data_IF_484355052959
#
_entry.id   IF_484355052959
#
_cell.length_a   1.000
_cell.length_b   1.000
_cell.length_c   1.000
_cell.angle_alpha   90.00
_cell.angle_beta   90.00
_cell.angle_gamma   90.00
#
_symmetry.space_group_name_H-M   'P 1'
#
loop_
_entity.id
_entity.type
_entity.pdbx_description
1 polymer ?
#
# COMPACT_ATOMS: atom_id res chain seq x y z
N UNK A 1 44.69 5.72 -14.53
CA UNK A 1 44.80 4.45 -14.02
C UNK A 1 43.31 3.86 -12.97
N UNK A 2 43.85 2.69 -13.19
CA UNK A 2 42.35 2.42 -12.32
C UNK A 2 42.71 1.88 -10.83
N UNK A 3 43.62 1.93 -10.09
CA UNK A 3 43.86 1.89 -9.08
C UNK A 3 43.66 3.39 -8.60
N UNK A 4 44.23 4.97 -8.99
CA UNK A 4 43.64 5.62 -8.79
C UNK A 4 42.51 6.19 -8.65
N UNK A 5 41.81 5.42 -9.69
CA UNK A 5 40.32 5.76 -9.66
C UNK A 5 39.43 4.70 -8.22
N UNK A 6 39.97 3.61 -7.99
CA UNK A 6 39.40 2.70 -6.75
C UNK A 6 39.60 3.75 -5.70
N UNK A 7 41.29 4.13 -4.86
CA UNK A 7 41.43 4.80 -4.12
C UNK A 7 40.21 6.23 -3.93
N UNK A 8 40.09 7.10 -4.79
CA UNK A 8 39.14 8.12 -4.47
C UNK A 8 37.58 7.71 -4.69
N UNK A 9 37.42 6.60 -4.89
CA UNK A 9 36.18 6.10 -4.42
C UNK A 9 36.00 5.96 -3.30
N UNK A 10 37.11 5.42 -2.68
CA UNK A 10 37.04 4.38 -1.52
C UNK A 10 37.22 5.36 -0.38
N UNK A 11 38.42 6.97 -0.51
CA UNK A 11 37.97 8.16 0.24
C UNK A 11 36.94 8.67 0.36
N UNK A 12 36.16 8.27 -1.06
CA UNK A 12 34.91 8.88 -1.31
C UNK A 12 33.81 8.40 -0.05
N UNK A 13 33.38 7.76 0.04
CA UNK A 13 33.06 6.38 0.68
C UNK A 13 33.71 6.74 2.19
N UNK A 14 34.55 6.49 2.81
CA UNK A 14 35.00 6.81 4.28
C UNK A 14 34.51 8.42 4.60
N UNK A 15 34.72 9.57 3.79
CA UNK A 15 33.95 10.44 3.47
C UNK A 15 32.71 10.53 4.06
N UNK A 16 32.01 9.93 3.28
CA UNK A 16 30.75 9.25 3.66
C UNK A 16 30.01 8.69 4.88
N UNK A 17 30.67 7.73 5.28
CA UNK A 17 30.99 7.15 6.55
C UNK A 17 31.18 7.89 7.62
N UNK A 18 32.29 9.06 7.74
CA UNK A 18 32.38 10.06 8.60
C UNK A 18 31.60 11.14 8.45
N UNK A 19 30.60 11.25 8.02
CA UNK A 19 29.23 12.54 7.91
C UNK A 19 27.82 11.87 8.61
N UNK A 20 28.55 10.10 9.14
CA UNK A 20 26.91 9.53 10.21
C UNK A 20 27.17 9.86 11.30
N UNK A 21 28.03 9.77 11.51
CA UNK A 21 28.39 10.75 13.73
C UNK A 21 29.46 11.37 14.40
N UNK A 22 29.20 12.27 14.70
CA UNK A 22 30.37 12.92 15.06
C UNK A 22 31.80 12.28 15.55
N UNK A 23 31.72 11.32 16.10
CA UNK A 23 32.88 10.57 16.38
C UNK A 23 33.82 10.19 15.13
N UNK A 24 33.01 9.34 14.29
CA UNK A 24 33.55 9.03 12.96
C UNK A 24 34.08 10.45 12.37
N UNK A 25 33.46 11.23 12.53
CA UNK A 25 34.00 12.77 11.70
C UNK A 25 35.30 13.42 12.56
N UNK A 26 35.24 13.25 13.22
CA UNK A 26 36.48 13.44 14.17
C UNK A 26 37.92 12.69 14.16
N UNK A 27 37.78 11.54 13.98
CA UNK A 27 38.67 10.27 13.56
C UNK A 27 39.05 10.36 12.15
N UNK A 28 37.71 10.92 11.10
CA UNK A 28 38.16 10.99 9.87
C UNK A 28 39.10 12.10 9.61
N UNK A 29 39.19 13.61 10.10
CA UNK A 29 39.99 14.58 10.23
C UNK A 29 41.40 14.54 11.03
N UNK A 30 41.10 13.37 12.03
CA UNK A 30 42.86 12.66 12.11
C UNK A 30 43.22 12.56 11.39
N UNK A 31 42.76 11.89 10.58
CA UNK A 31 43.32 10.68 9.48
C UNK A 31 43.71 9.34 9.97
N UNK A 32 42.51 9.02 10.96
CA UNK A 32 42.47 7.51 11.32
C UNK A 32 41.48 6.49 10.29
N UNK A 33 42.24 5.55 10.07
CA UNK A 33 41.11 4.36 8.93
C UNK A 33 40.45 3.78 10.19
N UNK A 34 39.01 3.77 8.85
CA UNK A 34 38.13 3.38 9.60
C UNK A 34 38.22 1.29 9.29
N UNK A 35 37.75 1.07 10.25
CA UNK A 35 38.15 -0.82 10.18
C UNK A 35 36.50 -1.25 9.49
N UNK A 36 36.53 -2.17 9.07
CA UNK A 36 35.28 -3.05 7.55
C UNK A 36 33.79 -2.90 8.62
N UNK A 37 33.94 -3.24 10.27
CA UNK A 37 32.98 -3.33 11.09
C UNK A 37 32.20 -1.88 11.48
N UNK A 38 33.18 -1.34 11.26
CA UNK A 38 32.86 0.46 11.40
C UNK A 38 32.19 1.11 10.11
N UNK A 39 33.48 0.95 9.13
CA UNK A 39 32.76 1.11 7.71
C UNK A 39 30.82 0.41 7.46
N UNK A 40 30.85 -0.50 7.61
CA UNK A 40 29.24 -1.50 7.66
C UNK A 40 28.45 -0.70 8.61
N UNK A 41 28.78 -0.57 10.23
CA UNK A 41 28.29 0.76 10.89
C UNK A 41 27.81 1.73 10.54
N UNK A 42 28.93 2.48 9.70
CA UNK A 42 28.35 4.01 9.36
C UNK A 42 27.40 3.85 8.29
N UNK A 43 27.78 3.09 7.13
CA UNK A 43 26.81 3.01 6.06
C UNK A 43 25.43 1.91 6.79
N UNK A 44 25.11 1.15 7.63
CA UNK A 44 24.08 0.74 7.97
C UNK A 44 23.34 2.40 8.81
N UNK A 45 23.78 2.98 9.17
CA UNK A 45 23.04 4.18 9.56
C UNK A 45 22.61 5.13 9.15
N UNK A 46 23.84 5.84 7.65
CA UNK A 46 23.09 6.35 6.77
C UNK A 46 22.26 5.87 5.68
N UNK A 47 22.49 4.62 5.48
CA UNK A 47 20.96 3.82 4.93
C UNK A 47 19.66 4.11 5.69
N UNK A 48 19.84 3.79 7.01
CA UNK A 48 18.61 4.08 7.71
C UNK A 48 18.22 5.65 7.74
N UNK A 49 18.98 6.54 7.81
CA UNK A 49 18.92 8.07 8.24
C UNK A 49 18.05 8.44 6.40
N UNK A 50 18.42 7.79 5.70
CA UNK A 50 18.13 8.01 4.28
C UNK A 50 19.55 9.36 3.76
N UNK A 51 20.53 9.49 4.13
CA UNK A 51 21.57 10.21 4.14
C UNK A 51 22.74 9.48 3.02
N UNK A 52 22.62 8.05 2.93
CA UNK A 52 23.71 7.47 1.80
C UNK A 52 22.85 6.73 1.50
N UNK A 53 23.01 6.19 0.08
CA UNK A 53 22.38 5.44 -1.04
C UNK A 53 23.20 4.25 -1.90
N UNK A 54 23.53 3.16 -1.66
CA UNK A 54 24.69 2.37 -1.64
C UNK A 54 24.08 2.09 -3.33
N UNK A 55 25.35 2.20 -4.16
CA UNK A 55 25.00 1.56 -5.48
C UNK A 55 26.00 0.27 -6.11
N UNK A 56 25.52 -0.39 -6.49
CA UNK A 56 26.48 -1.60 -6.45
C UNK A 56 26.11 -1.72 -8.12
N UNK A 57 26.88 -2.59 -9.12
CA UNK A 57 27.31 -2.91 -10.17
C UNK A 57 27.37 -4.30 -10.14
N UNK A 58 26.44 -5.20 -11.41
CA UNK A 58 26.35 -6.47 -11.39
C UNK A 58 26.02 -6.45 -12.89
N UNK A 59 26.00 -7.76 -13.35
CA UNK A 59 25.42 -8.50 -14.27
C UNK A 59 24.86 -9.74 -14.37
N UNK A 60 23.30 -9.57 -14.36
CA UNK A 60 22.44 -10.66 -14.07
C UNK A 60 22.82 -11.90 -14.91
N UNK A 61 23.13 -11.67 -16.40
CA UNK A 61 23.56 -12.81 -16.86
C UNK A 61 24.09 -13.08 -16.96
N UNK A 62 25.77 -12.94 -16.77
CA UNK A 62 26.95 -13.47 -16.46
C UNK A 62 26.62 -13.97 -14.75
N UNK A 63 25.86 -13.70 -14.05
CA UNK A 63 25.94 -13.76 -12.38
C UNK A 63 26.49 -12.56 -11.71
N UNK A 64 27.21 -12.47 -12.07
CA UNK A 64 28.51 -11.34 -11.51
C UNK A 64 27.67 -9.96 -10.75
N UNK A 65 27.91 -10.35 -9.59
CA UNK A 65 27.79 -9.30 -8.64
C UNK A 65 26.42 -9.64 -7.71
N UNK A 66 25.45 -10.78 -8.09
CA UNK A 66 24.74 -11.70 -7.40
C UNK A 66 24.86 -11.42 -5.75
N UNK A 67 25.98 -12.02 -5.15
CA UNK A 67 26.19 -12.79 -3.99
C UNK A 67 26.36 -11.21 -3.45
N UNK A 68 27.12 -10.64 -3.83
CA UNK A 68 28.14 -9.23 -3.50
C UNK A 68 25.84 -8.34 -2.80
N UNK A 69 25.38 -8.35 -4.28
CA UNK A 69 24.00 -7.89 -3.58
C UNK A 69 23.51 -8.48 -2.32
N UNK A 70 23.38 -9.72 -2.53
CA UNK A 70 22.41 -10.21 -1.40
C UNK A 70 23.48 -10.10 0.01
N UNK A 71 24.57 -10.09 -0.36
CA UNK A 71 25.51 -9.83 1.44
C UNK A 71 24.98 -7.85 1.71
N UNK A 72 24.94 -7.29 0.85
CA UNK A 72 24.95 -5.60 1.33
C UNK A 72 23.34 -6.07 1.53
N UNK A 73 22.19 -6.65 0.90
CA UNK A 73 20.91 -6.33 1.80
C UNK A 73 20.65 -6.90 2.86
N UNK A 74 21.57 -8.02 2.99
CA UNK A 74 21.84 -8.28 4.86
C UNK A 74 22.70 -7.82 5.75
N UNK A 75 23.40 -6.94 5.24
CA UNK A 75 24.63 -6.16 5.70
C UNK A 75 24.07 -4.87 6.08
N UNK A 76 23.19 -3.71 4.69
CA UNK A 76 23.55 -2.69 5.16
C UNK A 76 21.39 -1.72 5.21
N UNK A 77 20.64 -2.96 4.75
CA UNK A 77 18.95 -2.68 5.10
C UNK A 77 18.60 -2.80 6.59
N UNK A 78 18.19 -2.25 6.90
CA UNK A 78 17.46 -2.35 8.43
C UNK A 78 16.30 -3.22 8.06
N UNK A 79 16.41 -4.06 9.66
CA UNK A 79 15.12 -4.83 10.06
C UNK A 79 13.88 -4.21 10.39
N UNK A 80 12.69 -4.96 10.30
CA UNK A 80 11.46 -4.16 10.55
C UNK A 80 11.48 -3.29 11.67
N UNK A 81 12.03 -3.67 13.02
CA UNK A 81 12.35 -3.29 13.76
C UNK A 81 13.10 -2.30 14.18
N UNK A 82 14.37 -2.17 13.46
CA UNK A 82 15.47 -1.21 13.41
C UNK A 82 14.39 0.62 11.88
N UNK A 83 13.52 -0.48 11.30
CA UNK A 83 12.83 0.57 10.63
C UNK A 83 12.19 2.34 11.33
N UNK A 84 12.32 3.12 9.92
CA UNK A 84 11.26 4.00 10.37
C UNK A 84 9.60 4.34 11.37
N UNK A 85 10.07 4.87 12.61
CA UNK A 85 8.60 4.85 12.90
C UNK A 85 7.39 5.05 12.51
N UNK A 86 6.11 4.27 12.40
CA UNK A 86 4.87 5.34 12.04
C UNK A 86 4.08 5.58 13.23
N UNK A 87 3.16 6.98 12.73
CA UNK A 87 2.25 7.50 13.40
C UNK A 87 1.10 6.72 13.66
N UNK A 88 0.66 6.39 15.07
CA UNK A 88 -0.62 5.55 15.35
C UNK A 88 -1.63 6.77 15.84
N UNK A 89 -2.72 6.28 15.80
CA UNK A 89 -3.89 7.22 16.48
C UNK A 89 -4.03 6.27 17.45
N UNK A 90 -4.29 6.74 18.70
CA UNK A 90 -5.13 6.34 19.23
C UNK A 90 -6.62 6.05 19.16
N UNK A 91 -7.36 5.41 19.99
CA UNK A 91 -8.95 4.97 20.58
C UNK A 91 -9.39 6.96 20.89
N UNK A 92 -8.58 7.33 22.00
CA UNK A 92 -9.40 8.90 22.28
C UNK A 92 -8.35 9.91 21.33
N UNK A 93 -8.56 9.36 20.17
CA UNK A 93 -8.01 10.19 19.35
C UNK A 93 -6.54 11.27 19.08
N UNK A 94 -5.90 10.89 20.25
CA UNK A 94 -3.97 11.09 20.27
C UNK A 94 -3.43 10.27 19.10
N UNK A 95 -1.93 11.18 19.03
CA UNK A 95 -1.44 10.47 18.19
C UNK A 95 0.31 10.03 18.48
N UNK A 96 0.30 9.36 19.20
CA UNK A 96 1.74 8.60 19.38
C UNK A 96 2.59 7.76 18.22
N UNK A 97 3.98 7.66 18.51
CA UNK A 97 4.75 6.81 17.79
C UNK A 97 4.29 5.27 18.31
N UNK A 98 4.01 4.61 16.91
CA UNK A 98 3.96 3.62 17.07
C UNK A 98 5.20 2.70 16.59
N UNK A 99 5.55 2.11 17.41
CA UNK A 99 7.06 1.11 17.27
C UNK A 99 7.22 -0.62 17.17
N UNK A 100 7.36 -0.86 15.84
CA UNK A 100 7.52 -2.34 15.45
C UNK A 100 8.26 -2.88 16.26
N UNK A 101 7.75 -3.96 16.97
CA UNK A 101 8.19 -4.93 17.87
C UNK A 101 7.68 -5.98 17.86
N UNK A 102 9.04 -6.98 17.85
CA UNK A 102 8.28 -8.67 17.93
C UNK A 102 7.53 -8.82 19.38
N UNK A 103 8.01 -8.02 20.31
CA UNK A 103 7.47 -8.95 21.87
C UNK A 103 6.06 -7.81 21.91
N UNK A 104 6.02 -6.78 20.74
CA UNK A 104 4.34 -6.12 21.28
C UNK A 104 2.88 -6.39 20.86
N UNK A 105 1.84 -5.57 21.16
CA UNK A 105 0.48 -6.47 20.96
C UNK A 105 0.47 -6.70 19.07
N UNK A 106 -0.43 -7.87 19.51
CA UNK A 106 -0.43 -7.61 17.74
C UNK A 106 -0.82 -6.78 17.28
N UNK A 107 -0.39 -6.17 16.18
CA UNK A 107 -1.27 -4.81 15.37
C UNK A 107 -0.27 -5.65 13.70
N UNK A 108 -1.52 -5.52 12.99
CA UNK A 108 -1.40 -5.54 11.15
C UNK A 108 -1.90 -4.80 10.84
N UNK A 109 -1.16 -4.33 9.59
CA UNK A 109 -1.70 -3.02 8.57
C UNK A 109 -2.08 -4.24 7.25
N UNK A 110 -3.30 -3.86 7.21
CA UNK A 110 -4.01 -4.18 5.19
C UNK A 110 -3.02 -3.52 4.24
N UNK A 111 -2.34 -3.17 3.69
CA UNK A 111 -1.62 -2.99 2.93
C UNK A 111 -2.52 -3.13 1.53
N UNK A 112 -3.06 -4.22 0.90
CA UNK A 112 -3.69 -4.71 -0.14
C UNK A 112 -4.69 -5.87 -0.29
N UNK A 113 -5.93 -5.24 -0.74
CA UNK A 113 -6.81 -6.67 -1.03
C UNK A 113 -6.47 -6.87 -2.36
N UNK A 114 -7.34 -7.99 -3.20
CA UNK A 114 -7.01 -9.05 -4.00
C UNK A 114 -8.35 -9.91 -4.14
N UNK A 115 -9.48 -10.20 -4.85
CA UNK A 115 -10.43 -10.87 -4.73
C UNK A 115 -10.49 -11.47 -6.35
N UNK A 116 -10.21 -13.15 -6.44
CA UNK A 116 -10.43 -13.69 -7.59
C UNK A 116 -11.56 -14.75 -7.49
N UNK A 117 -11.73 -15.26 -7.77
CA UNK A 117 -12.88 -16.61 -8.04
C UNK A 117 -12.91 -17.63 -7.09
N UNK A 118 -11.40 -17.71 -5.93
CA UNK A 118 -11.61 -18.01 -4.95
C UNK A 118 -11.86 -17.72 -3.59
N UNK A 119 -11.70 -16.33 -3.91
CA UNK A 119 -12.19 -15.52 -2.82
C UNK A 119 -11.88 -14.30 -2.74
N UNK A 120 -12.20 -13.86 -1.28
CA UNK A 120 -10.79 -11.82 -0.89
C UNK A 120 -9.72 -12.15 0.20
N UNK A 121 -8.55 -12.12 -0.56
CA UNK A 121 -7.02 -11.93 -0.14
C UNK A 121 -7.19 -10.49 0.80
N UNK A 122 -6.90 -10.08 2.02
CA UNK A 122 -5.98 -9.09 2.66
C UNK A 122 -5.19 -9.40 2.91
N UNK A 123 -3.61 -8.64 2.28
CA UNK A 123 -2.51 -8.47 2.15
C UNK A 123 -1.87 -7.82 3.58
N UNK A 124 -1.76 -8.72 4.53
CA UNK A 124 -0.52 -7.59 5.29
C UNK A 124 0.38 -7.97 5.85
N UNK A 125 0.88 -6.48 7.05
CA UNK A 125 2.00 -6.66 7.12
C UNK A 125 2.26 -6.54 8.88
N UNK A 126 2.75 -7.34 9.50
CA UNK A 126 2.45 -7.55 10.66
C UNK A 126 3.82 -7.00 11.60
N UNK A 127 2.72 -5.51 12.25
CA UNK A 127 3.91 -4.87 12.37
C UNK A 127 4.24 -4.66 14.25
N UNK A 128 3.51 -5.47 14.88
CA UNK A 128 3.89 -5.90 16.80
C UNK A 128 3.60 -7.25 16.64
N UNK A 129 4.23 -8.05 17.80
CA UNK A 129 3.53 -9.38 17.96
C UNK A 129 3.27 -10.11 16.92
N UNK A 130 2.43 -11.50 17.12
CA UNK A 130 2.52 -12.17 15.98
C UNK A 130 0.68 -12.42 15.66
N UNK A 131 0.35 -12.98 14.08
CA UNK A 131 -1.13 -13.01 14.25
C UNK A 131 -1.32 -14.58 14.05
N UNK A 132 -2.65 -15.31 14.47
CA UNK A 132 -2.68 -16.74 13.90
C UNK A 132 -3.80 -16.97 13.04
N UNK A 133 -4.64 -17.79 13.10
CA UNK A 133 -5.42 -18.51 12.57
C UNK A 133 -6.75 -18.03 13.44
N UNK A 134 -7.64 -17.94 13.32
CA UNK A 134 -9.44 -18.02 14.29
C UNK A 134 -8.91 -16.73 15.15
N UNK A 135 -7.94 -16.37 15.19
CA UNK A 135 -7.33 -14.84 16.20
C UNK A 135 -8.47 -14.01 16.35
N UNK A 136 -8.94 -13.35 16.93
CA UNK A 136 -10.25 -12.36 16.73
C UNK A 136 -9.19 -11.13 17.37
N UNK A 137 -9.62 -10.28 16.08
CA UNK A 137 -8.72 -8.87 16.28
C UNK A 137 -9.25 -7.58 15.74
N UNK A 138 -9.63 -6.48 16.48
CA UNK A 138 -10.46 -5.16 16.48
C UNK A 138 -9.54 -4.76 14.47
N UNK A 139 -10.52 -4.24 13.70
CA UNK A 139 -10.75 -3.32 13.06
C UNK A 139 -11.11 -1.94 13.77
N UNK A 140 -9.62 -1.17 13.51
CA UNK A 140 -9.37 0.31 14.46
C UNK A 140 -10.56 1.21 13.69
N UNK A 141 -10.63 0.80 12.37
CA UNK A 141 -11.56 1.88 11.85
C UNK A 141 -13.19 1.90 12.03
N UNK A 142 -13.25 0.87 12.07
CA UNK A 142 -14.84 0.16 12.08
C UNK A 142 -14.94 0.02 13.39
N UNK A 143 -14.24 -0.57 14.43
CA UNK A 143 -14.47 -0.88 15.90
C UNK A 143 -15.43 -2.38 15.87
N UNK A 144 -15.21 -2.90 15.10
CA UNK A 144 -15.82 -4.49 14.76
C UNK A 144 -14.82 -5.15 15.24
N UNK A 145 -14.90 -6.24 16.08
CA UNK A 145 -13.82 -7.44 15.71
C UNK A 145 -14.32 -8.49 14.71
N UNK A 146 -13.24 -8.67 14.27
CA UNK A 146 -12.77 -9.50 13.17
C UNK A 146 -12.18 -10.97 13.47
N UNK A 147 -12.82 -12.12 12.78
CA UNK A 147 -11.94 -13.22 13.34
C UNK A 147 -11.11 -13.39 11.78
N UNK A 148 -9.91 -13.30 12.09
CA UNK A 148 -9.11 -13.69 11.36
C UNK A 148 -9.28 -15.14 10.68
N UNK A 149 -9.15 -15.61 9.21
CA UNK A 149 -9.17 -16.67 8.79
C UNK A 149 -7.55 -16.97 8.49
N UNK A 150 -7.34 -17.93 7.00
CA UNK A 150 -6.32 -18.58 6.97
C UNK A 150 -5.03 -17.87 6.76
N UNK A 151 -3.69 -18.26 6.97
CA UNK A 151 -2.85 -17.74 7.01
C UNK A 151 -2.16 -17.72 5.97
N UNK A 152 -2.02 -17.13 4.82
CA UNK A 152 -1.01 -17.33 3.77
C UNK A 152 0.34 -16.77 3.58
N UNK A 153 1.41 -17.20 2.94
CA UNK A 153 2.35 -16.49 2.67
C UNK A 153 2.52 -16.69 1.07
N UNK A 154 2.48 -15.62 0.35
CA UNK A 154 2.48 -15.68 -1.45
C UNK A 154 3.73 -15.49 -1.80
N UNK A 155 3.77 -16.39 -3.48
CA UNK A 155 4.87 -16.06 -3.70
C UNK A 155 4.25 -16.50 -5.09
N UNK A 156 4.03 -15.46 -5.73
CA UNK A 156 3.32 -15.06 -7.26
C UNK A 156 1.96 -15.29 -7.09
N UNK A 157 1.55 -16.64 -7.58
CA UNK A 157 0.19 -17.01 -7.20
C UNK A 157 0.29 -17.69 -6.29
N UNK A 158 1.11 -18.46 -6.17
CA UNK A 158 1.56 -19.58 -5.15
C UNK A 158 1.00 -19.13 -4.27
N UNK A 159 -0.41 -19.79 -3.05
CA UNK A 159 -0.26 -19.81 -1.73
C UNK A 159 0.40 -20.60 -0.76
N UNK A 160 1.12 -20.34 0.39
CA UNK A 160 1.31 -21.42 1.05
C UNK A 160 0.26 -21.26 2.40
N UNK A 161 0.04 -22.27 3.12
CA UNK A 161 -0.74 -22.12 4.46
C UNK A 161 0.34 -22.14 5.30
N UNK A 162 -0.33 -20.85 6.35
CA UNK A 162 1.24 -21.01 7.19
C UNK A 162 0.22 -21.22 9.20
N UNK A 163 1.04 -21.27 9.97
CA UNK A 163 0.35 -21.43 10.79
C UNK A 163 0.40 -19.99 12.39
N UNK A 164 1.42 -19.52 11.82
CA UNK A 164 1.64 -17.89 12.49
C UNK A 164 2.36 -17.10 10.79
N UNK A 165 1.99 -15.83 11.57
CA UNK A 165 2.89 -14.96 10.80
C UNK A 165 3.31 -13.69 12.11
N UNK A 166 4.83 -13.88 11.86
CA UNK A 166 5.68 -12.51 12.61
C UNK A 166 5.75 -11.30 12.43
N UNK A 167 6.21 -10.58 13.43
CA UNK A 167 6.99 -9.18 13.23
C UNK A 167 7.33 -9.19 12.07
N UNK A 168 7.38 -8.34 11.13
CA UNK A 168 7.78 -7.92 10.04
C UNK A 168 7.51 -9.10 8.80
N UNK A 169 6.74 -9.70 9.26
CA UNK A 169 6.14 -10.56 7.91
C UNK A 169 5.34 -9.82 7.22
N UNK A 170 5.15 -9.98 5.69
CA UNK A 170 4.41 -10.14 4.77
C UNK A 170 3.75 -11.38 4.35
N UNK A 171 2.12 -11.01 4.85
CA UNK A 171 1.63 -12.41 4.26
C UNK A 171 -0.35 -11.70 3.52
N UNK A 172 -1.24 -13.14 3.65
CA UNK A 172 -2.59 -12.50 3.37
C UNK A 172 -3.30 -13.67 3.93
N UNK A 173 -4.37 -12.87 4.47
CA UNK A 173 -5.53 -13.62 5.09
C UNK A 173 -6.89 -13.21 4.47
N UNK A 174 -7.46 -14.79 4.60
CA UNK A 174 -8.13 -15.32 3.29
C UNK A 174 -10.03 -14.99 4.21
N UNK A 175 -10.75 -14.23 3.44
CA UNK A 175 -11.76 -14.17 3.75
C UNK A 175 -12.35 -13.39 4.96
N UNK A 176 -11.81 -11.85 4.81
CA UNK A 176 -12.09 -10.66 5.50
C UNK A 176 -13.16 -9.54 4.51
N UNK A 177 -13.89 -10.19 4.97
CA UNK A 177 -14.89 -9.04 4.11
C UNK A 177 -15.35 -8.08 4.31
N UNK A 178 -15.00 -7.45 5.34
CA UNK A 178 -15.08 -6.53 5.80
C UNK A 178 -13.70 -5.25 6.04
N UNK A 179 -12.95 -5.60 6.03
CA UNK A 179 -11.50 -5.22 5.87
C UNK A 179 -11.29 -5.06 4.65
N UNK A 180 -10.68 -3.78 4.21
CA UNK A 180 -10.39 -2.95 3.51
C UNK A 180 -8.82 -2.28 3.49
N UNK A 181 -8.13 -2.10 2.10
CA UNK A 181 -7.02 -1.59 2.36
C UNK A 181 -6.82 -0.42 3.00
N UNK A 182 -5.92 -0.05 3.65
CA UNK A 182 -5.43 0.90 4.86
C UNK A 182 -5.87 0.43 6.15
N UNK A 183 -6.97 -0.38 6.36
CA UNK A 183 -7.05 -0.70 7.60
C UNK A 183 -5.92 -1.08 8.82
N UNK A 184 -6.04 -0.97 9.81
CA UNK A 184 -5.49 -1.33 11.27
C UNK A 184 -6.25 -2.90 11.61
N UNK A 185 -5.64 -3.97 11.77
CA UNK A 185 -5.89 -4.67 12.53
C UNK A 185 -5.38 -4.72 13.59
N UNK A 186 -5.58 -4.71 15.30
CA UNK A 186 -5.37 -4.54 16.49
C UNK A 186 -5.91 -5.79 17.08
N UNK A 187 -5.07 -6.04 18.57
CA UNK A 187 -5.78 -6.81 19.57
C UNK A 187 -6.59 -5.87 20.40
N UNK A 188 -7.52 -6.17 21.09
CA UNK A 188 -8.31 -5.43 21.81
C UNK A 188 -8.07 -4.87 23.36
N UNK A 189 -6.72 -5.74 23.74
CA UNK A 189 -6.09 -4.44 24.37
C UNK A 189 -5.32 -3.28 24.46
N UNK A 190 -5.01 -3.03 22.98
CA UNK A 190 -4.06 -1.50 22.41
C UNK A 190 -4.84 -1.69 21.22
N UNK A 191 -5.69 -0.78 20.97
CA UNK A 191 -6.85 0.00 19.91
C UNK A 191 -5.72 1.20 19.14
N UNK A 192 -4.95 0.98 17.98
CA UNK A 192 -4.76 1.80 17.44
C UNK A 192 -4.74 2.01 15.87
N UNK A 193 -5.07 3.36 15.03
CA UNK A 193 -5.46 3.17 13.66
C UNK A 193 -3.60 3.43 13.29
N UNK A 194 -3.09 2.81 12.32
CA UNK A 194 -1.85 3.80 11.59
C UNK A 194 -2.44 4.32 10.55
N UNK A 195 -1.74 5.50 10.14
CA UNK A 195 -1.85 6.61 9.02
C UNK A 195 -2.11 5.34 7.72
N UNK A 196 -3.67 5.58 6.94
CA UNK A 196 -3.97 5.23 5.47
C UNK A 196 -2.88 5.17 4.44
N UNK A 197 -3.08 4.90 3.62
CA UNK A 197 -2.38 4.99 2.14
C UNK A 197 -3.25 6.18 1.75
N UNK A 198 -2.26 7.17 1.48
CA UNK A 198 -2.91 8.52 0.29
C UNK A 198 -3.33 7.72 -0.77
N UNK A 199 -4.47 7.65 -1.49
CA UNK A 199 -4.62 7.48 -2.93
C UNK A 199 -4.83 9.17 -3.70
N UNK A 200 -4.50 8.96 -4.62
CA UNK A 200 -4.54 10.57 -5.27
C UNK A 200 -6.20 10.52 -5.73
N UNK A 201 -6.62 11.84 -5.92
CA UNK A 201 -8.03 12.09 -6.17
C UNK A 201 -8.52 11.69 -7.14
N UNK A 202 -9.18 10.76 -7.87
CA UNK A 202 -9.83 11.00 -9.38
C UNK A 202 -10.47 11.94 -10.25
N UNK A 203 -9.92 12.34 -11.14
CA UNK A 203 -9.61 14.08 -12.36
C UNK A 203 -10.34 13.64 -13.14
N UNK A 204 -10.00 12.02 -13.83
CA UNK A 204 -11.11 11.80 -15.11
C UNK A 204 -12.30 11.17 -14.77
N UNK A 205 -13.55 11.57 -15.82
CA UNK A 205 -14.90 10.79 -15.39
C UNK A 205 -15.47 10.50 -16.48
N UNK A 206 -16.25 9.11 -16.72
CA UNK A 206 -17.18 8.49 -17.93
C UNK A 206 -18.02 8.01 -17.33
N UNK A 207 -19.34 8.25 -18.06
CA UNK A 207 -20.31 7.25 -17.54
C UNK A 207 -20.11 5.83 -18.59
N UNK A 208 -20.30 4.62 -17.61
CA UNK A 208 -20.14 3.45 -18.48
C UNK A 208 -21.78 2.93 -17.84
N UNK A 209 -21.96 2.30 -19.06
CA UNK A 209 -23.57 1.20 -19.36
C UNK A 209 -22.96 0.23 -19.76
N UNK A 210 -23.77 -1.05 -19.40
CA UNK A 210 -23.73 -2.50 -19.58
C UNK A 210 -24.19 -2.31 -21.23
N UNK A 211 -23.64 -3.10 -22.35
CA UNK A 211 -23.82 -3.32 -23.78
C UNK A 211 -24.99 -4.34 -23.69
N UNK A 212 -24.92 -5.20 -22.83
CA UNK A 212 -26.49 -6.07 -22.75
C UNK A 212 -27.08 -5.58 -21.31
N UNK A 213 -28.53 -5.19 -22.08
CA UNK A 213 -29.69 -4.60 -20.54
C UNK A 213 -29.95 -5.77 -19.83
N UNK A 214 -30.15 -5.30 -18.64
CA UNK A 214 -30.33 -6.13 -17.14
C UNK A 214 -28.65 -6.68 -17.00
N UNK A 215 -27.87 -6.37 -17.25
CA UNK A 215 -26.76 -6.14 -16.67
C UNK A 215 -25.98 -5.30 -15.45
N UNK A 216 -26.64 -4.35 -15.38
CA UNK A 216 -26.43 -3.38 -14.27
C UNK A 216 -25.91 -3.88 -13.04
N UNK A 217 -26.18 -4.58 -12.65
CA UNK A 217 -25.98 -5.34 -11.03
C UNK A 217 -24.48 -6.13 -11.15
N UNK A 218 -24.48 -6.60 -12.37
CA UNK A 218 -22.80 -7.23 -12.89
C UNK A 218 -22.00 -6.29 -13.13
N UNK A 219 -21.96 -5.04 -13.22
CA UNK A 219 -21.08 -4.03 -13.87
C UNK A 219 -20.96 -3.40 -12.19
N UNK A 220 -21.78 -3.66 -11.48
CA UNK A 220 -22.24 -2.63 -10.14
C UNK A 220 -21.17 -3.38 -9.18
N UNK A 221 -21.28 -4.86 -9.26
CA UNK A 221 -20.48 -6.00 -8.57
C UNK A 221 -19.25 -5.66 -8.81
N UNK A 222 -18.91 -5.99 -10.37
CA UNK A 222 -17.53 -6.10 -10.77
C UNK A 222 -16.71 -4.90 -10.26
N UNK A 223 -17.09 -3.99 -10.62
CA UNK A 223 -16.63 -2.25 -10.07
C UNK A 223 -16.55 -2.23 -8.61
N UNK A 224 -17.71 -2.49 -7.99
CA UNK A 224 -17.14 -2.60 -6.37
C UNK A 224 -15.68 -3.24 -6.10
N UNK A 225 -15.71 -4.99 -6.20
CA UNK A 225 -14.76 -5.82 -6.12
C UNK A 225 -13.42 -5.22 -7.05
N UNK A 226 -13.44 -4.45 -8.33
CA UNK A 226 -12.14 -3.70 -8.78
C UNK A 226 -12.00 -2.97 -7.70
N UNK A 227 -12.55 -1.76 -6.86
CA UNK A 227 -12.14 -0.46 -5.99
C UNK A 227 -11.93 -1.53 -5.13
N UNK A 228 -12.69 -2.34 -4.25
CA UNK A 228 -11.98 -2.99 -3.22
C UNK A 228 -10.42 -3.37 -3.63
N UNK A 229 -9.94 -3.68 -4.67
CA UNK A 229 -8.27 -4.05 -4.90
C UNK A 229 -7.68 -2.81 -4.71
N UNK A 230 -8.31 -1.46 -5.75
CA UNK A 230 -7.62 -0.27 -6.10
C UNK A 230 -9.00 0.66 -5.52
N UNK A 231 -8.24 1.19 -4.62
CA UNK A 231 -9.00 1.97 -3.74
C UNK A 231 -8.73 3.73 -4.59
N UNK A 232 -7.75 3.49 -5.62
CA UNK A 232 -7.50 5.04 -6.68
C UNK A 232 -8.77 5.48 -7.39
N UNK A 233 -10.06 4.86 -7.85
CA UNK A 233 -10.89 5.15 -8.23
C UNK A 233 -12.14 5.66 -7.91
N UNK A 234 -12.95 5.55 -8.80
CA UNK A 234 -14.66 5.68 -7.83
C UNK A 234 -15.63 5.68 -8.89
N UNK A 235 -16.74 5.05 -8.37
CA UNK A 235 -18.23 4.94 -8.69
C UNK A 235 -19.15 5.35 -7.94
N UNK A 236 -19.77 5.87 -8.50
CA UNK A 236 -20.98 6.82 -8.40
C UNK A 236 -22.02 6.32 -9.55
N UNK A 237 -23.35 6.14 -8.55
CA UNK A 237 -24.73 6.29 -9.66
C UNK A 237 -25.05 7.84 -9.33
N UNK A 238 -25.26 8.29 -10.22
CA UNK A 238 -25.53 9.72 -10.32
C UNK A 238 -27.37 9.78 -10.51
N UNK A 239 -28.05 9.93 -9.57
CA UNK A 239 -29.54 10.04 -9.81
C UNK A 239 -30.63 10.78 -10.43
N UNK A 240 -29.24 11.83 -10.81
CA UNK A 240 -29.95 13.17 -11.37
C UNK A 240 -30.13 12.98 -12.89
N UNK A 241 -28.74 12.16 -13.71
CA UNK A 241 -28.79 11.93 -14.51
C UNK A 241 -28.79 10.74 -14.88
N UNK A 242 -29.01 9.99 -14.17
CA UNK A 242 -29.19 8.30 -14.09
C UNK A 242 -28.15 7.84 -15.30
N UNK A 243 -27.44 8.09 -14.54
CA UNK A 243 -26.03 7.44 -15.19
C UNK A 243 -25.04 6.75 -14.28
N UNK A 244 -24.28 5.79 -14.07
CA UNK A 244 -23.30 5.52 -13.60
C UNK A 244 -22.01 5.96 -13.82
N UNK A 245 -21.08 6.44 -12.87
CA UNK A 245 -19.86 7.98 -13.33
C UNK A 245 -19.08 6.57 -12.56
N UNK A 246 -18.03 6.19 -13.67
CA UNK A 246 -16.79 5.84 -12.79
C UNK A 246 -15.62 7.38 -13.39
N UNK A 247 -14.73 7.43 -12.10
CA UNK A 247 -13.57 8.54 -12.05
C UNK A 247 -12.60 7.48 -11.64
N UNK A 248 -11.38 7.71 -12.48
CA UNK A 248 -10.35 7.57 -12.77
C UNK A 248 -8.72 8.75 -12.47
N UNK A 249 -7.93 8.33 -12.88
CA UNK A 249 -6.60 9.10 -12.45
C UNK A 249 -6.45 9.67 -14.07
N UNK A 250 -7.32 8.60 -15.26
CA UNK A 250 -7.23 8.79 -16.28
C UNK A 250 -7.77 7.89 -17.58
N UNK A 251 -7.20 7.84 -18.62
CA UNK A 251 -8.25 7.45 -19.31
C UNK A 251 -7.55 5.87 -19.32
N UNK A 252 -6.00 5.88 -19.50
CA UNK A 252 -5.95 4.09 -19.18
C UNK A 252 -6.29 3.46 -17.97
N UNK A 253 -6.77 3.98 -17.04
CA UNK A 253 -7.00 3.68 -16.32
C UNK A 253 -8.37 2.80 -16.26
N UNK A 254 -9.01 3.99 -16.95
CA UNK A 254 -10.45 3.40 -16.86
C UNK A 254 -10.57 2.38 -18.43
N UNK A 255 -9.91 2.57 -19.33
CA UNK A 255 -9.49 1.12 -20.48
C UNK A 255 -8.98 -0.39 -19.27
N UNK A 256 -8.43 0.18 -18.72
CA UNK A 256 -7.99 -1.27 -17.54
C UNK A 256 -9.22 -1.70 -17.09
N UNK A 257 -9.66 -0.85 -16.50
CA UNK A 257 -10.80 -1.33 -15.25
C UNK A 257 -12.29 -1.74 -16.44
N UNK A 258 -12.32 -1.46 -17.44
CA UNK A 258 -13.28 -2.12 -18.78
C UNK A 258 -12.77 -3.29 -19.18
N UNK A 259 -11.36 -3.11 -19.44
CA UNK A 259 -10.69 -4.70 -19.74
C UNK A 259 -10.70 -5.65 -18.86
N UNK A 260 -10.53 -5.23 -17.26
CA UNK A 260 -10.57 -6.50 -16.17
C UNK A 260 -12.67 -6.91 -15.92
N UNK A 261 -13.14 -5.95 -16.31
CA UNK A 261 -14.46 -5.93 -16.08
C UNK A 261 -14.89 -7.49 -16.99
N UNK A 262 -14.86 -6.72 -18.85
CA UNK A 262 -14.70 -7.75 -19.45
C UNK A 262 -14.07 -9.24 -18.86
N UNK A 263 -12.80 -8.99 -18.82
CA UNK A 263 -11.46 -10.85 -18.25
C UNK A 263 -12.10 -11.23 -17.66
N UNK A 264 -12.40 -10.57 -16.22
CA UNK A 264 -12.35 -11.31 -14.80
C UNK A 264 -14.35 -11.25 -14.37
N UNK A 265 -15.00 -10.85 -15.03
CA UNK A 265 -16.56 -10.42 -14.70
C UNK A 265 -17.35 -10.96 -16.11
N UNK A 266 -16.28 -11.32 -17.27
CA UNK A 266 -17.62 -11.52 -18.64
C UNK A 266 -18.47 -10.26 -18.78
N UNK A 267 -18.41 -9.35 -18.36
CA UNK A 267 -19.23 -8.40 -19.16
C UNK A 267 -18.79 -6.98 -19.79
N UNK A 268 -19.41 -7.26 -21.04
CA UNK A 268 -18.87 -5.76 -21.89
C UNK A 268 -19.62 -4.47 -21.25
N UNK A 269 -19.28 -3.62 -21.54
CA UNK A 269 -19.23 -2.49 -20.93
C UNK A 269 -19.81 -1.05 -22.23
N UNK A 270 -20.07 0.04 -22.52
CA UNK A 270 -20.13 1.44 -23.11
C UNK A 270 -19.48 2.40 -21.87
N UNK A 271 -18.92 2.84 -22.50
CA UNK A 271 -18.29 4.31 -22.03
C UNK A 271 -19.08 5.32 -22.42
N UNK A 272 -19.21 6.37 -22.36
CA UNK A 272 -20.05 7.51 -22.98
C UNK A 272 -19.69 9.09 -21.72
N UNK A 273 -19.94 10.06 -22.55
CA UNK A 273 -19.36 11.27 -21.42
C UNK A 273 -20.52 11.67 -20.43
N UNK A 274 -19.86 12.57 -19.23
CA UNK A 274 -20.92 12.13 -18.32
C UNK A 274 -22.13 13.27 -18.53
N UNK A 275 -23.25 13.29 -18.31
CA UNK A 275 -23.83 14.56 -18.31
C UNK A 275 -24.09 15.32 -17.20
N UNK A 276 -23.98 16.82 -17.67
CA UNK A 276 -24.37 17.79 -16.26
C UNK A 276 -25.81 17.87 -16.21
N UNK A 277 -25.82 17.60 -14.66
CA UNK A 277 -27.23 17.67 -14.19
C UNK A 277 -27.45 19.67 -14.17
N UNK A 278 -28.04 20.43 -15.09
CA UNK A 278 -28.76 21.69 -15.53
C UNK A 278 -30.04 22.03 -14.51
N UNK A 279 -29.79 22.80 -13.65
CA UNK A 279 -31.15 23.78 -12.99
C UNK A 279 -31.72 25.27 -13.42
N UNK A 280 -33.05 24.74 -13.45
CA UNK A 280 -33.68 26.20 -13.86
C UNK A 280 -34.20 26.92 -12.75
N UNK A 281 -33.83 28.25 -12.47
CA UNK A 281 -34.35 29.20 -11.61
C UNK A 281 -35.35 30.13 -12.68
N UNK A 282 -36.52 30.21 -12.18
CA UNK A 282 -37.67 31.29 -11.90
C UNK A 282 -37.46 32.78 -11.76
N UNK A 283 -37.06 33.30 -12.37
CA UNK A 283 -36.47 35.00 -11.61
C UNK A 283 -37.71 35.79 -11.42
N UNK A 284 -38.91 35.64 -12.01
CA UNK A 284 -40.22 36.50 -11.73
C UNK A 284 -41.27 35.17 -11.45
N UNK A 285 -42.26 35.87 -10.63
CA UNK A 285 -43.33 35.67 -10.36
C UNK A 285 -44.53 35.15 -11.49
N UNK A 286 -44.67 34.36 -12.15
CA UNK A 286 -45.77 33.28 -12.96
C UNK A 286 -46.55 32.85 -12.45
N UNK A 287 -48.15 33.20 -13.11
CA UNK A 287 -49.26 32.22 -13.20
C UNK A 287 -49.66 32.21 -13.85
N UNK A 288 -49.73 30.47 -14.34
CA UNK A 288 -50.06 29.90 -15.33
C UNK A 288 -51.61 28.69 -15.39
N UNK A 289 -52.34 28.58 -16.00
CA UNK A 289 -53.50 27.47 -16.06
C UNK A 289 -52.06 26.12 -16.26
N UNK A 290 -52.48 24.89 -15.91
CA UNK A 290 -51.91 23.86 -16.42
C UNK A 290 -52.81 23.37 -16.72
N UNK A 291 -53.19 22.17 -18.05
CA UNK A 291 -54.43 21.68 -18.03
C UNK A 291 -53.63 20.41 -18.43
N UNK A 292 -54.26 19.43 -17.52
CA UNK A 292 -53.69 17.71 -17.58
C UNK A 292 -55.20 17.36 -18.34
N UNK A 293 -54.44 15.94 -19.48
CA UNK A 293 -55.65 15.48 -20.01
C UNK A 293 -55.82 14.16 -20.09
#
# INVERSE_FOLDING_TARGET
DKVSVIEEFNDALKESVAETSEEFMERFFNGEDFTYAEMAQGLRQGVRELSIFPVLCGSAVAGMGSLMLLDNIMELLPSPEQGNYHKATLADGTTEEFVVSAGGVPTAFVFKTISDQYGKYSFVKVLSGSITPDMTMVNARTGDNEKLGRLYTMRGKKATEVKELVCGDIGAIAKMDKVKTGDTLCDSRKVVALKGIPFAEPCYSVAIAPKTRGQDDKVAQGLNRLNEEDPSFSVVNNAETHQMVLSGAGDMQVDVLVSKLKTRFNVEVELSPVRVAYREKIRKTVQKQGRHK
#
